data_IF_916204768915
#
_entry.id   IF_916204768915
#
_cell.length_a   1.000
_cell.length_b   1.000
_cell.length_c   1.000
_cell.angle_alpha   90.00
_cell.angle_beta   90.00
_cell.angle_gamma   90.00
#
_symmetry.space_group_name_H-M   'P 1'
#
loop_
_entity.id
_entity.type
_entity.pdbx_description
1 polymer ?
#
# COMPACT_ATOMS: atom_id res chain seq x y z
N UNK A 1 -5.63 -7.99 -17.27
CA UNK A 1 -4.40 -8.39 -16.00
C UNK A 1 -4.59 -9.21 -15.02
N UNK A 2 -4.01 -10.42 -14.75
CA UNK A 2 -4.56 -10.72 -13.28
C UNK A 2 -3.62 -10.02 -12.34
N UNK A 3 -4.01 -9.06 -11.25
CA UNK A 3 -3.17 -8.94 -10.05
C UNK A 3 -2.93 -9.89 -9.16
N UNK A 4 -3.26 -10.80 -8.88
CA UNK A 4 -2.73 -12.32 -8.01
C UNK A 4 -2.19 -12.97 -9.02
N UNK A 5 -0.85 -13.45 -8.25
CA UNK A 5 0.14 -14.30 -8.70
C UNK A 5 0.34 -15.97 -8.35
N UNK A 6 -0.53 -16.30 -6.99
CA UNK A 6 -0.18 -17.28 -6.31
C UNK A 6 1.36 -17.19 -5.23
N UNK A 7 1.90 -16.09 -5.81
CA UNK A 7 3.99 -16.52 -5.67
C UNK A 7 4.03 -16.47 -4.09
N UNK A 8 2.39 -15.50 -3.36
CA UNK A 8 2.65 -15.60 -1.82
C UNK A 8 2.29 -16.67 -0.88
N UNK A 9 1.78 -17.80 -1.68
CA UNK A 9 0.76 -18.59 -1.08
C UNK A 9 1.31 -19.51 0.26
N UNK A 10 2.67 -19.44 0.05
CA UNK A 10 3.17 -20.13 1.32
C UNK A 10 4.12 -19.21 2.04
N UNK A 11 3.50 -17.82 2.06
CA UNK A 11 4.03 -17.52 3.40
C UNK A 11 5.55 -16.41 3.35
N UNK A 12 5.53 -16.37 1.82
CA UNK A 12 6.90 -15.84 1.45
C UNK A 12 6.54 -14.66 0.38
N UNK A 13 7.32 -13.53 0.37
CA UNK A 13 6.87 -12.69 -0.87
C UNK A 13 8.27 -12.31 -1.37
N UNK A 14 7.84 -11.41 -2.90
CA UNK A 14 9.86 -11.11 -3.45
C UNK A 14 9.68 -9.28 -2.78
N UNK A 15 11.32 -9.05 -2.29
CA UNK A 15 11.33 -7.82 -2.49
C UNK A 15 11.93 -7.28 -3.70
N UNK A 16 11.82 -5.86 -3.73
CA UNK A 16 12.68 -5.00 -4.71
C UNK A 16 14.17 -5.86 -4.81
N UNK A 17 14.46 -6.06 -6.09
CA UNK A 17 15.48 -6.82 -6.58
C UNK A 17 15.63 -8.68 -6.37
N UNK A 18 14.30 -8.85 -5.68
CA UNK A 18 14.29 -9.94 -6.17
C UNK A 18 14.48 -11.36 -5.15
N UNK A 19 14.82 -10.59 -3.87
CA UNK A 19 15.39 -11.14 -2.81
C UNK A 19 13.60 -11.86 -1.97
N UNK A 20 13.66 -13.29 -1.56
CA UNK A 20 12.76 -13.91 -0.85
C UNK A 20 12.62 -13.77 -0.17
N UNK A 21 11.80 -13.15 1.06
CA UNK A 21 11.75 -13.22 2.19
C UNK A 21 10.24 -13.60 3.06
N UNK A 22 10.18 -14.18 4.54
CA UNK A 22 9.14 -14.15 4.74
C UNK A 22 7.99 -13.13 5.26
N UNK A 23 6.58 -13.09 4.48
CA UNK A 23 6.11 -11.56 4.89
C UNK A 23 6.29 -11.34 6.74
N UNK A 24 6.49 -11.88 7.96
CA UNK A 24 6.78 -11.33 8.86
C UNK A 24 8.34 -10.69 9.20
N UNK A 25 8.96 -10.39 7.79
CA UNK A 25 10.22 -9.94 7.83
C UNK A 25 9.92 -8.36 8.25
N UNK A 26 11.08 -8.02 9.23
CA UNK A 26 10.78 -6.53 9.61
C UNK A 26 11.20 -5.31 8.02
N UNK A 27 11.74 -5.47 7.08
CA UNK A 27 11.42 -5.11 6.18
C UNK A 27 10.24 -4.96 5.40
N UNK A 28 9.71 -5.62 5.43
CA UNK A 28 8.31 -6.32 4.87
C UNK A 28 6.94 -5.48 5.60
N UNK A 29 7.26 -5.22 6.95
CA UNK A 29 6.52 -4.51 8.27
C UNK A 29 6.58 -3.25 7.75
N UNK A 30 7.90 -2.63 7.77
CA UNK A 30 8.34 -1.26 7.85
C UNK A 30 7.43 -0.33 6.72
N UNK A 31 7.35 -1.23 5.58
CA UNK A 31 7.01 -0.23 4.36
C UNK A 31 5.63 -1.01 4.13
N UNK A 32 5.10 -1.89 4.90
CA UNK A 32 3.52 -2.22 4.92
C UNK A 32 3.06 -1.45 5.67
N UNK A 33 3.48 -0.65 7.25
CA UNK A 33 3.36 0.28 7.92
C UNK A 33 2.79 1.48 7.34
N UNK A 34 3.86 2.42 6.76
CA UNK A 34 3.84 3.19 5.68
C UNK A 34 2.92 3.27 4.61
N UNK A 35 2.23 1.88 4.13
CA UNK A 35 1.31 1.70 2.99
C UNK A 35 -0.22 1.83 3.47
N UNK A 36 -0.44 1.32 5.13
CA UNK A 36 -0.92 1.55 5.64
C UNK A 36 -1.08 3.21 6.43
N UNK A 37 -0.55 3.80 6.40
CA UNK A 37 -0.58 5.22 7.23
C UNK A 37 -0.80 6.06 5.74
N UNK A 38 -0.76 5.41 4.07
CA UNK A 38 -1.09 6.42 3.54
C UNK A 38 -2.11 6.15 2.56
N UNK A 39 -2.82 5.07 3.07
CA UNK A 39 -4.27 5.03 2.89
C UNK A 39 -5.22 5.22 3.44
N UNK A 40 -4.79 5.16 4.64
CA UNK A 40 -5.61 6.26 5.83
C UNK A 40 -5.18 8.24 5.72
N UNK A 41 -4.30 8.18 4.84
CA UNK A 41 -4.00 10.09 4.52
C UNK A 41 -5.17 10.00 3.28
N UNK A 42 -5.10 9.07 2.37
CA UNK A 42 -6.20 8.79 1.43
C UNK A 42 -7.76 9.09 1.83
N UNK A 43 -7.86 8.33 3.05
CA UNK A 43 -9.30 8.13 3.58
C UNK A 43 -9.89 9.68 4.04
N UNK A 44 -8.71 10.13 4.69
CA UNK A 44 -8.79 11.49 5.33
C UNK A 44 -9.00 12.60 4.47
N UNK A 45 -8.29 12.83 3.28
CA UNK A 45 -8.83 13.85 1.89
C UNK A 45 -9.60 13.31 1.38
N UNK A 46 -10.02 12.54 1.17
CA UNK A 46 -11.51 12.04 0.74
C UNK A 46 -12.71 12.48 1.51
N UNK A 47 -12.51 13.11 2.76
CA UNK A 47 -13.49 13.19 3.46
C UNK A 47 -13.51 14.84 4.10
N UNK A 48 -11.52 15.45 3.80
CA UNK A 48 -12.11 16.85 3.44
C UNK A 48 -12.32 17.41 2.01
N UNK A 49 -12.40 16.77 1.17
CA UNK A 49 -12.74 17.03 0.02
C UNK A 49 -14.41 17.28 -0.48
N UNK A 50 -15.41 17.06 0.49
CA UNK A 50 -16.28 16.61 0.37
C UNK A 50 -17.18 18.52 0.96
N UNK A 51 -15.76 19.59 1.42
CA UNK A 51 -15.97 20.49 2.13
C UNK A 51 -15.67 21.81 0.99
N UNK A 52 -15.33 22.02 -0.04
CA UNK A 52 -14.77 22.81 -1.02
C UNK A 52 -15.74 22.44 -2.25
N UNK A 53 -16.34 23.69 -2.36
CA UNK A 53 -17.05 23.74 -3.68
C UNK A 53 -15.89 24.33 -4.85
N UNK A 54 -15.77 23.36 -5.79
CA UNK A 54 -15.27 23.47 -7.10
C UNK A 54 -13.79 23.68 -7.32
N UNK A 55 -12.91 23.13 -6.25
CA UNK A 55 -11.23 23.49 -6.77
C UNK A 55 -11.03 22.34 -8.12
N UNK A 56 -10.97 23.21 -8.80
CA UNK A 56 -10.26 22.57 -10.07
C UNK A 56 -8.89 22.79 -10.28
N UNK A 57 -8.37 21.32 -10.44
CA UNK A 57 -6.56 21.60 -10.19
C UNK A 57 -6.51 21.97 -11.52
N UNK A 58 -5.38 23.02 -11.41
CA UNK A 58 -4.68 23.45 -13.08
C UNK A 58 -3.76 22.40 -13.59
#
# INVERSE_FOLDING_TARGET
MKIYTKTGDRGETSLVGGERVLKDHPRLQAYGDVDELNATIGLILTQLSDSEPDHKPL
#
